data_IF_073022287037
#
_entry.id   IF_073022287037
#
_cell.length_a   1.000
_cell.length_b   1.000
_cell.length_c   1.000
_cell.angle_alpha   90.00
_cell.angle_beta   90.00
_cell.angle_gamma   90.00
#
_symmetry.space_group_name_H-M   'P 1'
#
loop_
_entity.id
_entity.type
_entity.pdbx_description
1 polymer ?
#
# COMPACT_ATOMS: atom_id res chain seq x y z
N UNK A 1 18.41 9.49 11.80
CA UNK A 1 18.86 8.19 10.69
C UNK A 1 17.37 7.83 10.18
N UNK A 2 17.13 7.36 9.20
CA UNK A 2 16.11 6.67 8.64
C UNK A 2 16.18 5.36 9.48
N UNK A 3 14.85 4.45 10.05
CA UNK A 3 15.10 3.21 10.59
C UNK A 3 14.10 3.13 10.57
N UNK A 4 14.12 1.51 9.74
CA UNK A 4 12.74 1.08 10.21
C UNK A 4 11.79 0.65 10.94
N UNK A 5 10.61 0.55 10.73
CA UNK A 5 9.74 0.46 11.85
C UNK A 5 10.29 -0.94 12.58
N UNK A 6 9.91 -1.69 13.84
CA UNK A 6 9.86 -2.84 14.10
C UNK A 6 8.79 -3.48 15.06
N UNK A 7 7.98 -2.51 15.39
CA UNK A 7 6.42 -3.74 15.20
C UNK A 7 5.53 -2.82 14.04
N UNK A 8 4.47 -3.67 14.26
CA UNK A 8 3.03 -3.56 13.17
C UNK A 8 2.31 -2.18 13.89
N UNK A 9 2.24 -1.87 15.35
CA UNK A 9 1.49 -0.67 15.96
C UNK A 9 2.72 0.75 15.00
N UNK A 10 3.61 0.51 15.22
CA UNK A 10 4.87 1.34 14.83
C UNK A 10 4.52 1.44 12.94
N UNK A 11 4.47 0.74 12.55
CA UNK A 11 4.53 0.91 10.78
C UNK A 11 3.14 1.92 10.57
N UNK A 12 1.84 1.03 11.30
CA UNK A 12 0.69 1.60 10.99
C UNK A 12 0.68 3.06 11.17
N UNK A 13 1.45 3.61 12.78
CA UNK A 13 1.23 4.68 13.04
C UNK A 13 2.05 5.86 11.82
N UNK A 14 3.72 5.23 11.50
CA UNK A 14 3.87 5.78 10.06
C UNK A 14 3.17 5.73 9.02
N UNK A 15 2.52 4.83 8.60
CA UNK A 15 1.42 5.45 7.65
C UNK A 15 0.81 6.05 7.68
N UNK A 16 0.00 6.08 9.19
CA UNK A 16 -1.09 7.23 9.06
C UNK A 16 -0.41 8.51 8.95
N UNK A 17 0.85 8.85 9.71
CA UNK A 17 1.37 10.29 9.70
C UNK A 17 1.77 10.62 8.10
N UNK A 18 2.54 9.39 7.44
CA UNK A 18 2.93 9.85 5.91
C UNK A 18 1.51 9.87 5.17
N UNK A 19 0.48 9.25 5.50
CA UNK A 19 -0.78 9.55 4.78
C UNK A 19 -1.10 11.05 4.87
N UNK A 20 -1.28 11.53 6.52
CA UNK A 20 -1.45 12.72 6.66
C UNK A 20 -0.69 14.29 5.85
N UNK A 21 0.43 13.67 6.28
CA UNK A 21 1.59 14.60 5.66
C UNK A 21 1.09 14.89 4.07
N UNK A 22 1.26 13.23 3.23
CA UNK A 22 1.08 13.57 2.03
C UNK A 22 -0.39 13.98 1.30
N UNK A 23 -1.55 14.08 1.86
CA UNK A 23 -2.65 15.04 2.13
C UNK A 23 -2.47 16.47 2.34
N UNK A 24 -1.74 16.88 3.37
CA UNK A 24 -1.26 18.45 3.52
C UNK A 24 -0.50 18.81 2.32
N UNK A 25 0.29 18.09 1.62
CA UNK A 25 0.75 18.79 0.30
C UNK A 25 0.24 18.30 -0.80
N UNK A 26 -1.12 18.46 -0.59
CA UNK A 26 -1.99 18.32 -1.69
C UNK A 26 -2.05 17.11 -2.52
N UNK A 27 -1.73 15.82 -2.37
CA UNK A 27 -1.39 14.90 -2.94
C UNK A 27 -2.81 14.11 -2.88
N UNK A 28 -3.68 13.81 -3.79
CA UNK A 28 -4.77 13.74 -3.83
C UNK A 28 -5.45 11.92 -4.11
N UNK A 29 -4.33 11.00 -4.60
CA UNK A 29 -4.53 9.75 -4.73
C UNK A 29 -2.94 9.41 -4.45
N UNK A 30 -3.88 8.68 -3.33
CA UNK A 30 -2.68 8.40 -2.27
C UNK A 30 -2.76 6.65 -1.82
N UNK A 31 -1.30 5.64 -1.99
CA UNK A 31 -1.22 4.20 -1.72
C UNK A 31 -0.80 4.66 -0.37
N UNK A 32 -1.03 3.42 0.43
CA UNK A 32 -0.33 2.65 1.75
C UNK A 32 -0.77 1.22 1.46
N UNK A 33 0.57 0.70 1.32
CA UNK A 33 0.84 -0.90 1.73
C UNK A 33 1.58 -1.18 2.29
N UNK A 34 1.28 -2.29 3.20
CA UNK A 34 1.85 -3.43 4.25
C UNK A 34 1.93 -4.33 3.85
N UNK A 35 3.05 -5.10 3.14
CA UNK A 35 2.74 -6.10 2.09
C UNK A 35 3.54 -7.54 3.14
N UNK A 36 2.75 -7.96 4.08
CA UNK A 36 2.90 -8.73 5.11
C UNK A 36 2.30 -10.41 5.08
N UNK A 37 3.10 -11.12 3.97
CA UNK A 37 1.72 -12.47 3.49
C UNK A 37 0.57 -12.62 4.98
N UNK A 38 1.19 -12.69 5.99
CA UNK A 38 0.58 -13.09 7.56
C UNK A 38 -0.66 -12.00 7.44
N UNK A 39 -1.22 -10.98 7.24
CA UNK A 39 -1.31 -9.71 7.66
C UNK A 39 -2.77 -9.99 7.19
N UNK A 40 -4.00 -9.86 7.44
CA UNK A 40 -5.65 -9.49 7.19
C UNK A 40 -6.00 -7.98 7.26
N UNK A 41 -6.11 -7.55 6.47
CA UNK A 41 -6.43 -6.38 5.52
C UNK A 41 -7.52 -5.63 6.25
N UNK A 42 -8.73 -6.07 6.83
CA UNK A 42 -9.64 -5.70 7.61
C UNK A 42 -9.10 -4.98 8.94
N UNK A 43 -8.38 -6.11 9.69
CA UNK A 43 -7.83 -5.64 11.33
C UNK A 43 -6.59 -4.77 11.19
N UNK A 44 -6.16 -4.49 9.81
CA UNK A 44 -4.99 -3.58 9.55
C UNK A 44 -5.63 -2.37 9.49
N UNK A 45 -6.60 -2.26 8.15
CA UNK A 45 -7.63 -1.10 7.94
C UNK A 45 -8.69 -0.46 8.90
N UNK A 46 -9.13 -1.50 10.23
CA UNK A 46 -9.72 -0.45 11.30
C UNK A 46 -8.58 0.20 11.94
N UNK A 47 -7.77 -0.36 12.04
CA UNK A 47 -6.62 0.42 12.96
C UNK A 47 -6.02 1.76 11.94
N UNK A 48 -5.52 1.29 10.78
CA UNK A 48 -5.30 2.46 10.13
C UNK A 48 -6.34 3.68 10.21
N UNK A 49 -7.72 3.71 10.26
CA UNK A 49 -8.66 3.89 10.23
C UNK A 49 -8.54 5.30 11.25
N UNK A 50 -8.43 4.72 12.23
CA UNK A 50 -8.35 5.48 13.59
C UNK A 50 -7.66 7.32 13.45
N UNK A 51 -7.02 7.54 12.84
CA UNK A 51 -6.42 9.01 12.63
C UNK A 51 -7.34 9.69 11.33
N UNK A 52 -8.73 9.38 11.22
CA UNK A 52 -9.47 9.83 10.36
C UNK A 52 -10.75 9.39 11.33
N UNK A 53 -11.09 8.97 12.52
CA UNK A 53 -12.35 8.93 12.75
C UNK A 53 -13.08 10.19 12.73
N UNK A 54 -12.23 11.42 12.95
CA UNK A 54 -12.25 12.64 13.63
C UNK A 54 -13.30 13.21 12.07
N UNK A 55 -13.13 12.91 10.87
CA UNK A 55 -13.90 12.90 9.85
C UNK A 55 -15.20 12.49 10.15
N UNK A 56 -15.74 11.40 10.77
CA UNK A 56 -17.42 11.14 11.40
C UNK A 56 -17.95 10.72 9.85
N UNK A 57 -19.52 11.54 9.43
CA UNK A 57 -19.78 11.23 8.12
C UNK A 57 -19.26 11.86 6.32
N UNK A 58 -18.31 12.57 7.24
CA UNK A 58 -17.54 13.18 5.28
C UNK A 58 -16.54 12.00 5.14
N UNK A 59 -15.88 11.11 5.96
CA UNK A 59 -15.25 9.40 5.66
C UNK A 59 -16.17 8.41 4.85
N UNK A 60 -15.95 8.21 4.17
CA UNK A 60 -16.30 6.95 2.99
C UNK A 60 -15.01 6.11 3.12
N UNK A 61 -15.38 5.15 3.63
CA UNK A 61 -14.85 3.64 3.60
C UNK A 61 -15.41 2.73 2.36
N UNK A 62 -14.99 2.23 1.02
CA UNK A 62 -14.80 1.85 0.69
C UNK A 62 -14.24 0.10 0.35
N UNK A 63 -15.22 -0.74 0.37
CA UNK A 63 -14.53 -2.09 -0.04
C UNK A 63 -14.92 -2.41 -1.68
N UNK A 64 -14.36 -3.60 -1.71
CA UNK A 64 -14.44 -4.36 -2.89
C UNK A 64 -15.68 -4.84 -3.22
N UNK A 65 -16.61 -5.46 -2.77
CA UNK A 65 -17.49 -6.02 -2.33
C UNK A 65 -18.71 -5.71 -1.46
N UNK A 66 -19.85 -5.67 -1.81
CA UNK A 66 -20.53 -5.75 -0.78
C UNK A 66 -20.48 -6.90 0.22
N UNK A 67 -20.20 -7.97 0.12
CA UNK A 67 -20.24 -8.89 1.34
C UNK A 67 -18.91 -8.34 2.37
N UNK A 68 -18.08 -7.71 1.74
CA UNK A 68 -16.62 -7.18 2.83
C UNK A 68 -17.30 -6.09 3.35
N UNK A 69 -18.13 -4.73 2.35
CA UNK A 69 -18.74 -3.95 3.21
C UNK A 69 -19.34 -4.30 4.08
N UNK A 70 -20.80 -5.31 4.14
CA UNK A 70 -21.44 -5.98 5.10
C UNK A 70 -20.74 -6.42 6.48
N UNK A 71 -19.98 -7.36 6.23
CA UNK A 71 -18.84 -7.88 7.05
C UNK A 71 -17.86 -6.77 8.01
N UNK A 72 -17.72 -5.43 7.56
CA UNK A 72 -16.73 -4.64 8.09
C UNK A 72 -17.71 -3.94 8.66
N UNK A 73 -19.73 -3.31 8.38
CA UNK A 73 -20.55 -3.12 9.07
C UNK A 73 -20.78 -3.77 10.39
N UNK A 74 -20.91 -5.37 10.17
CA UNK A 74 -21.07 -5.97 11.15
C UNK A 74 -20.40 -5.91 12.63
N UNK A 75 -18.89 -5.55 11.98
CA UNK A 75 -17.80 -5.95 13.15
C UNK A 75 -17.25 -4.71 13.36
N UNK A 76 -17.73 -3.51 13.04
CA UNK A 76 -16.69 -2.31 13.43
C UNK A 76 -17.88 -1.37 14.04
N UNK A 77 -18.96 -1.86 15.19
CA UNK A 77 -19.63 -1.36 15.19
C UNK A 77 -19.13 -0.07 16.17
N UNK A 78 -20.09 1.05 16.20
CA UNK A 78 -20.20 2.28 16.60
C UNK A 78 -19.24 3.50 15.84
N UNK A 79 -18.62 2.86 14.38
CA UNK A 79 -18.00 3.68 13.61
C UNK A 79 -19.19 5.31 13.24
N UNK A 80 -18.52 6.31 13.25
CA UNK A 80 -19.01 7.44 12.46
C UNK A 80 -18.73 7.89 11.27
N UNK A 81 -18.42 7.06 10.65
CA UNK A 81 -18.03 7.16 8.87
C UNK A 81 -19.19 6.16 7.89
N UNK A 82 -19.15 6.56 6.71
CA UNK A 82 -19.82 5.69 5.96
C UNK A 82 -18.91 4.46 5.57
N UNK A 83 -20.20 3.43 5.59
CA UNK A 83 -19.24 2.05 5.35
C UNK A 83 -20.04 1.60 4.02
N UNK A 84 -19.42 1.30 2.64
CA UNK A 84 -19.77 1.03 1.33
C UNK A 84 -18.86 0.18 0.80
N UNK A 85 -19.56 -0.21 -0.15
CA UNK A 85 -19.11 -1.03 -1.68
C UNK A 85 -18.48 -0.06 -2.57
N UNK A 86 -17.42 -0.34 -3.61
CA UNK A 86 -16.79 -0.07 -4.86
C UNK A 86 -17.66 0.18 -5.62
N UNK A 87 -19.08 -0.36 -5.55
CA UNK A 87 -20.40 -0.48 -6.63
C UNK A 87 -20.44 -1.68 -7.60
N UNK A 88 -20.67 -1.55 -8.63
CA UNK A 88 -20.65 -2.42 -10.05
C UNK A 88 -21.90 -1.92 -10.91
N UNK A 89 -21.58 -2.28 -12.43
CA UNK A 89 -22.77 -2.17 -12.89
C UNK A 89 -24.12 -1.41 -12.78
N UNK A 90 -24.62 -2.23 -12.06
CA UNK A 90 -25.97 -1.36 -11.19
C UNK A 90 -26.39 -0.63 -10.53
N UNK A 91 -25.14 -0.35 -9.54
CA UNK A 91 -24.83 0.98 -8.89
C UNK A 91 -23.36 1.10 -9.07
N UNK A 92 -23.39 1.69 -9.78
CA UNK A 92 -22.23 2.91 -10.20
C UNK A 92 -21.29 3.22 -8.63
N UNK A 93 -19.96 3.46 -8.74
CA UNK A 93 -19.45 4.47 -7.61
C UNK A 93 -19.97 5.94 -7.55
N UNK A 94 -19.61 6.32 -9.24
CA UNK A 94 -20.43 7.96 -9.68
C UNK A 94 -21.24 8.39 -8.29
N UNK A 95 -22.32 7.34 -8.34
CA UNK A 95 -23.64 7.57 -8.07
C UNK A 95 -23.64 7.16 -6.87
N UNK A 96 -22.70 6.78 -5.90
CA UNK A 96 -22.17 6.89 -4.79
C UNK A 96 -21.25 8.18 -3.82
N UNK A 97 -20.66 9.21 -4.81
CA UNK A 97 -20.00 10.12 -4.58
C UNK A 97 -21.32 11.14 -4.30
N UNK A 98 -21.48 11.74 -2.50
CA UNK A 98 -22.27 12.77 -2.34
C UNK A 98 -21.30 14.15 -1.94
N UNK A 99 -21.80 15.37 -1.95
CA UNK A 99 -21.22 16.63 -1.82
C UNK A 99 -20.99 16.91 -0.81
N UNK A 100 -21.19 15.97 0.41
CA UNK A 100 -20.78 16.20 1.94
C UNK A 100 -19.26 15.14 2.60
N UNK A 101 -19.24 14.34 1.06
CA UNK A 101 -17.79 13.88 1.27
C UNK A 101 -16.90 13.96 1.32
N UNK A 102 -15.82 14.04 2.40
CA UNK A 102 -14.26 15.02 2.10
C UNK A 102 -13.24 14.05 1.27
N UNK A 103 -13.25 12.70 1.72
CA UNK A 103 -12.33 12.08 2.35
C UNK A 103 -13.00 10.27 2.06
N UNK A 104 -12.08 9.59 0.82
CA UNK A 104 -12.17 8.11 0.41
C UNK A 104 -11.16 7.19 0.40
N UNK A 105 -11.62 6.17 1.93
CA UNK A 105 -10.51 5.23 1.50
C UNK A 105 -11.07 3.87 1.15
N UNK A 106 -10.65 3.34 0.18
CA UNK A 106 -10.61 1.84 -0.60
C UNK A 106 -10.14 1.31 0.00
N UNK A 107 -9.98 0.10 0.61
CA UNK A 107 -9.77 -1.06 0.89
C UNK A 107 -9.30 -2.28 -0.05
N UNK A 108 -8.30 -2.63 -0.10
CA UNK A 108 -7.57 -4.07 -0.98
C UNK A 108 -8.32 -4.14 -1.99
N UNK A 109 -8.20 -2.47 -3.46
CA UNK A 109 -8.76 -3.11 -4.54
C UNK A 109 -7.43 -3.57 -5.08
N UNK A 110 -7.93 -4.33 -5.98
CA UNK A 110 -6.56 -5.31 -6.83
C UNK A 110 -7.21 -4.50 -8.47
N UNK A 111 -6.64 -5.70 -9.11
CA UNK A 111 -6.75 -5.27 -11.42
C UNK A 111 -7.65 -5.59 -11.37
N UNK A 112 -8.93 -6.11 -10.99
CA UNK A 112 -10.38 -6.80 -10.82
C UNK A 112 -11.55 -4.97 -10.91
N UNK A 113 -10.85 -4.15 -9.41
CA UNK A 113 -11.57 -2.99 -9.43
C UNK A 113 -10.97 -1.23 -9.84
N UNK A 114 -9.69 -1.91 -10.56
CA UNK A 114 -8.95 -0.73 -11.08
C UNK A 114 -9.74 0.41 -11.65
N UNK A 115 -10.90 -0.18 -12.16
CA UNK A 115 -11.75 0.70 -13.47
C UNK A 115 -12.90 1.75 -12.67
N UNK A 116 -12.95 0.96 -11.09
CA UNK A 116 -14.06 1.29 -10.31
C UNK A 116 -12.96 2.54 -9.25
N UNK A 117 -11.81 2.18 -9.00
CA UNK A 117 -11.02 2.72 -8.68
C UNK A 117 -10.44 4.24 -9.37
N UNK A 118 -10.57 3.94 -10.41
CA UNK A 118 -10.23 4.95 -11.54
C UNK A 118 -11.26 6.06 -11.55
N UNK A 119 -12.49 5.52 -11.67
CA UNK A 119 -13.93 6.03 -11.81
C UNK A 119 -13.98 6.86 -10.45
N UNK A 120 -13.82 6.23 -9.09
CA UNK A 120 -14.04 6.62 -7.68
C UNK A 120 -12.83 8.23 -7.57
N UNK A 121 -11.34 8.36 -8.39
CA UNK A 121 -10.60 9.12 -7.88
C UNK A 121 -11.10 10.54 -8.94
N UNK A 122 -11.69 9.91 -9.95
CA UNK A 122 -12.33 11.49 -10.78
C UNK A 122 -13.12 11.31 -10.46
N UNK A 123 -14.29 11.20 -9.81
CA UNK A 123 -15.19 11.71 -9.65
C UNK A 123 -14.91 12.42 -8.00
N UNK A 124 -14.02 11.82 -7.14
CA UNK A 124 -14.01 12.32 -6.15
C UNK A 124 -13.26 13.74 -6.23
N UNK A 125 -12.21 14.14 -7.61
CA UNK A 125 -12.24 15.68 -8.02
C UNK A 125 -10.63 15.94 -6.76
N UNK A 126 -10.91 17.14 -6.59
CA UNK A 126 -9.93 17.60 -5.48
C UNK A 126 -9.86 16.67 -3.90
N UNK A 127 -11.12 15.72 -3.51
CA UNK A 127 -11.00 15.24 -2.48
C UNK A 127 -10.10 13.84 -2.41
N UNK A 128 -9.21 13.93 -1.41
CA UNK A 128 -8.60 13.03 -1.40
C UNK A 128 -9.05 11.30 -1.32
N UNK A 129 -8.39 10.38 -1.77
CA UNK A 129 -8.67 8.82 -2.03
C UNK A 129 -7.73 8.45 -1.50
N UNK A 130 -7.26 7.61 -0.44
CA UNK A 130 -6.31 6.88 -0.27
C UNK A 130 -6.98 5.09 -0.60
N UNK A 131 -5.94 4.68 -1.39
CA UNK A 131 -5.79 3.07 -1.59
C UNK A 131 -5.00 2.40 -0.67
N UNK A 132 -6.27 1.83 0.20
CA UNK A 132 -4.89 1.14 1.42
C UNK A 132 -5.09 -0.85 0.99
N UNK A 133 -3.55 -0.80 1.39
CA UNK A 133 -3.49 -2.21 0.31
C UNK A 133 -4.10 -2.78 -0.68
N UNK A 134 -3.33 -1.91 -1.67
CA UNK A 134 -3.83 -1.79 -3.14
C UNK A 134 -3.33 -3.12 -3.60
N UNK A 135 -3.71 -3.74 -4.60
CA UNK A 135 -3.17 -5.03 -5.06
C UNK A 135 -2.93 -5.11 -6.70
N UNK A 136 -3.06 -3.53 -7.41
CA UNK A 136 -3.04 -3.00 -8.46
C UNK A 136 -1.29 -3.39 -9.19
N UNK A 137 -0.32 -3.58 -9.15
CA UNK A 137 0.69 -4.30 -9.67
C UNK A 137 0.33 -5.53 -10.79
N UNK A 138 -0.82 -6.18 -10.64
CA UNK A 138 -1.08 -7.48 -11.15
C UNK A 138 -2.15 -6.64 -12.56
N UNK A 139 -2.41 -5.41 -12.06
CA UNK A 139 -2.98 -4.82 -13.45
C UNK A 139 -1.99 -4.19 -14.46
N UNK A 140 -0.96 -3.85 -14.46
CA UNK A 140 0.08 -4.08 -15.14
C UNK A 140 0.80 -4.87 -15.82
N UNK A 141 0.38 -6.29 -15.17
CA UNK A 141 0.86 -7.81 -15.78
C UNK A 141 -0.06 -8.09 -16.23
N UNK A 142 -1.17 -8.28 -15.75
CA UNK A 142 -2.90 -9.06 -16.27
C UNK A 142 -2.90 -8.93 -17.81
N UNK A 143 -2.62 -7.72 -18.43
CA UNK A 143 -2.93 -7.26 -19.81
C UNK A 143 -1.59 -7.08 -20.33
N UNK A 144 -1.11 -8.00 -20.73
CA UNK A 144 -0.36 -8.18 -22.23
C UNK A 144 -1.34 -6.89 -23.16
N UNK A 145 -0.70 -6.10 -23.24
CA UNK A 145 -1.20 -5.27 -24.15
C UNK A 145 -1.01 -3.22 -24.14
N UNK A 146 -1.63 -3.06 -24.70
CA UNK A 146 -2.55 -1.33 -25.81
C UNK A 146 -2.90 -0.95 -24.11
N UNK A 147 -3.89 -2.18 -23.54
CA UNK A 147 -4.92 -1.19 -22.74
C UNK A 147 -4.07 -1.60 -21.18
N UNK A 148 -3.05 -2.23 -20.65
CA UNK A 148 -2.26 -1.75 -19.60
C UNK A 148 -1.77 -0.93 -20.12
N UNK A 149 -0.98 -0.57 -20.61
CA UNK A 149 -0.28 0.50 -20.92
C UNK A 149 -1.04 1.70 -20.79
N UNK A 150 -2.39 1.74 -21.28
CA UNK A 150 -2.87 3.30 -21.29
C UNK A 150 -3.56 3.48 -19.59
N UNK A 151 -4.21 2.29 -19.11
CA UNK A 151 -4.20 2.05 -17.78
C UNK A 151 -3.21 2.45 -16.78
N UNK A 152 -1.71 2.34 -17.63
CA UNK A 152 -0.44 2.38 -16.42
C UNK A 152 -0.64 4.35 -16.40
N UNK A 153 0.06 4.75 -17.81
CA UNK A 153 0.25 6.15 -17.75
C UNK A 153 -1.33 6.98 -17.66
N UNK A 154 -2.09 6.71 -17.79
CA UNK A 154 -3.47 7.37 -17.27
C UNK A 154 -3.46 7.62 -15.63
N UNK A 155 -3.43 6.15 -14.95
CA UNK A 155 -4.05 5.97 -14.01
C UNK A 155 -3.09 5.78 -13.18
N UNK A 156 -2.11 4.92 -13.26
CA UNK A 156 -1.52 4.50 -11.75
C UNK A 156 -0.15 4.72 -11.51
N UNK A 157 0.63 5.96 -12.43
CA UNK A 157 1.50 6.54 -12.21
C UNK A 157 1.21 8.38 -11.54
N UNK A 158 -0.51 8.36 -11.78
CA UNK A 158 -0.72 9.39 -10.73
C UNK A 158 -0.79 8.96 -9.19
N UNK A 159 -0.76 7.69 -9.31
CA UNK A 159 -0.82 7.24 -8.11
C UNK A 159 0.27 8.06 -6.74
N UNK A 160 0.12 8.57 -5.65
CA UNK A 160 1.38 9.12 -4.66
C UNK A 160 1.56 7.92 -3.78
N UNK A 161 2.68 7.16 -3.67
CA UNK A 161 2.97 6.28 -2.86
C UNK A 161 3.23 6.97 -0.99
N UNK A 162 2.38 7.17 -0.20
CA UNK A 162 2.52 7.92 1.06
C UNK A 162 3.60 7.10 2.07
N UNK A 163 2.91 5.32 1.73
CA UNK A 163 3.78 4.37 2.69
C UNK A 163 3.89 2.97 2.45
N UNK A 164 5.01 2.62 2.24
CA UNK A 164 5.06 0.94 1.95
C UNK A 164 6.37 0.24 2.64
N UNK A 165 6.18 -1.14 3.09
CA UNK A 165 6.74 -1.79 3.71
C UNK A 165 6.33 -3.44 3.09
N UNK A 166 8.06 -4.01 2.74
CA UNK A 166 8.04 -5.04 2.34
C UNK A 166 8.94 -5.58 2.65
N UNK A 167 9.01 -6.81 3.36
CA UNK A 167 10.20 -7.67 3.75
C UNK A 167 10.48 -8.46 2.67
N UNK A 168 11.76 -9.20 2.45
CA UNK A 168 11.96 -9.84 1.33
C UNK A 168 12.83 -10.85 1.79
N UNK A 169 13.69 -11.94 1.28
CA UNK A 169 14.27 -12.47 1.88
C UNK A 169 16.03 -11.36 2.12
N UNK A 170 16.51 -11.55 3.56
CA UNK A 170 17.76 -10.73 4.38
C UNK A 170 17.44 -9.63 3.86
N UNK A 171 16.36 -8.90 3.11
CA UNK A 171 16.46 -7.52 2.97
C UNK A 171 14.67 -6.82 3.24
N UNK A 172 14.59 -5.31 2.75
CA UNK A 172 13.18 -4.87 3.18
C UNK A 172 13.59 -4.18 1.72
N UNK A 173 12.04 -3.73 1.22
CA UNK A 173 11.65 -2.85 0.72
C UNK A 173 11.12 -1.62 1.28
N UNK A 174 11.09 -0.23 1.81
CA UNK A 174 10.39 0.19 2.79
C UNK A 174 10.14 1.94 1.42
N UNK A 175 9.23 2.83 2.29
CA UNK A 175 9.50 3.91 1.73
C UNK A 175 8.17 4.61 2.92
N UNK A 176 8.17 5.58 3.48
CA UNK A 176 7.82 6.81 4.39
C UNK A 176 7.46 8.12 3.47
N UNK A 177 6.85 8.76 3.24
CA UNK A 177 6.57 10.19 2.72
C UNK A 177 7.17 10.93 4.04
N UNK A 178 8.03 11.83 4.02
CA UNK A 178 8.65 12.40 2.04
C UNK A 178 9.61 11.54 2.01
N UNK A 179 10.26 11.00 2.48
CA UNK A 179 11.51 9.95 2.24
C UNK A 179 11.60 9.19 1.19
N UNK A 180 12.30 9.14 0.21
CA UNK A 180 12.75 8.19 -0.81
C UNK A 180 12.84 6.70 -0.78
N UNK A 181 12.21 6.10 -1.62
CA UNK A 181 12.64 4.65 -1.57
C UNK A 181 13.92 4.21 -1.19
N UNK A 182 13.61 3.57 -0.33
CA UNK A 182 15.27 2.90 0.37
C UNK A 182 14.82 1.36 0.36
N UNK A 183 16.08 0.91 -0.03
CA UNK A 183 16.55 -0.92 0.43
C UNK A 183 17.22 -0.89 1.36
N UNK A 184 16.85 -1.70 2.43
CA UNK A 184 17.87 -2.07 3.57
C UNK A 184 18.27 -3.58 3.44
N UNK A 185 19.03 -3.69 3.63
CA UNK A 185 19.47 -5.24 4.38
C UNK A 185 19.98 -6.05 5.50
N UNK A 186 19.68 -6.69 5.95
CA UNK A 186 19.90 -7.60 7.44
C UNK A 186 21.07 -7.95 7.52
N UNK A 187 22.01 -7.16 8.29
CA UNK A 187 23.46 -7.88 8.56
C UNK A 187 23.73 -7.52 10.41
N UNK A 188 23.81 -9.10 11.16
CA UNK A 188 24.12 -9.37 12.09
C UNK A 188 23.15 -8.83 13.24
N UNK A 189 21.85 -9.17 12.84
CA UNK A 189 20.71 -9.01 13.57
C UNK A 189 20.14 -7.40 13.41
N UNK A 190 20.24 -6.93 12.85
CA UNK A 190 20.08 -5.26 13.09
C UNK A 190 19.56 -5.37 11.12
N UNK A 191 19.58 -4.27 10.58
CA UNK A 191 18.99 -3.82 9.00
C UNK A 191 20.27 -2.11 8.99
N UNK A 192 21.05 -2.40 8.25
CA UNK A 192 21.63 -1.38 7.13
C UNK A 192 20.97 -0.54 5.90
N UNK A 193 20.73 0.67 5.22
CA UNK A 193 20.29 0.95 4.63
C UNK A 193 21.43 0.72 3.28
N UNK A 194 20.80 0.54 2.25
CA UNK A 194 21.95 0.36 0.87
C UNK A 194 21.58 1.24 0.06
N UNK A 195 20.29 1.53 -0.37
CA UNK A 195 20.19 2.81 -1.11
C UNK A 195 18.89 3.39 -0.59
N UNK A 196 18.97 4.67 -1.54
CA UNK A 196 17.58 5.70 -1.36
C UNK A 196 17.79 5.57 -3.19
N UNK A 197 16.50 5.69 -3.52
CA UNK A 197 15.62 5.91 -4.90
C UNK A 197 14.80 6.68 -5.24
N UNK A 198 14.47 7.03 -6.11
CA UNK A 198 13.73 8.46 -6.78
C UNK A 198 12.35 7.84 -6.79
N UNK A 199 12.24 6.62 -6.91
CA UNK A 199 11.32 5.73 -7.48
C UNK A 199 10.96 4.63 -7.15
N UNK A 200 10.18 3.34 -7.07
CA UNK A 200 10.11 1.75 -6.42
C UNK A 200 11.10 0.96 -7.27
N UNK A 201 12.17 0.34 -6.98
CA UNK A 201 13.01 -0.12 -7.72
C UNK A 201 12.39 -1.89 -7.91
N UNK A 202 11.88 -2.19 -8.98
CA UNK A 202 11.69 -3.72 -9.04
C UNK A 202 12.95 -4.02 -9.89
N UNK A 203 12.66 -6.00 -10.04
CA UNK A 203 13.48 -6.79 -10.86
C UNK A 203 14.95 -6.72 -10.96
N UNK A 204 15.03 -6.15 -11.97
CA UNK A 204 16.89 -6.25 -12.27
C UNK A 204 17.52 -5.07 -11.45
N UNK A 205 16.71 -3.70 -11.23
CA UNK A 205 17.39 -2.99 -10.44
C UNK A 205 17.65 -3.00 -9.40
N UNK A 206 16.08 -3.77 -8.50
CA UNK A 206 16.32 -3.87 -7.13
C UNK A 206 17.62 -5.52 -6.76
N UNK A 207 17.50 -6.20 -7.73
CA UNK A 207 18.58 -7.57 -7.33
C UNK A 207 20.11 -6.81 -7.67
N UNK A 208 20.32 -6.27 -8.65
CA UNK A 208 21.89 -4.83 -8.44
C UNK A 208 21.80 -4.23 -7.38
N UNK A 209 20.91 -3.54 -6.64
CA UNK A 209 20.74 -2.92 -5.20
C UNK A 209 21.59 -4.38 -4.34
N UNK A 210 20.82 -5.09 -4.16
CA UNK A 210 20.91 -6.45 -3.05
C UNK A 210 22.56 -6.91 -3.78
N UNK A 211 22.88 -7.28 -4.55
CA UNK A 211 23.35 -8.06 -5.13
C UNK A 211 24.77 -7.58 -6.16
N UNK A 212 25.51 -6.15 -5.44
CA UNK A 212 26.16 -5.30 -6.28
C UNK A 212 27.47 -5.89 -7.31
N UNK A 213 27.64 -7.26 -6.52
CA UNK A 213 28.87 -7.86 -7.09
C UNK A 213 28.53 -8.79 -8.18
N UNK A 214 28.04 -8.63 -9.58
CA UNK A 214 27.40 -9.28 -11.11
C UNK A 214 28.30 -8.51 -11.98
N UNK A 215 28.83 -7.46 -12.12
CA UNK A 215 29.65 -6.87 -13.16
C UNK A 215 31.03 -6.89 -12.87
N UNK A 216 31.41 -7.59 -12.80
CA UNK A 216 32.77 -8.10 -12.46
C UNK A 216 33.36 -10.08 -12.20
N UNK A 217 33.43 -10.83 -13.20
CA UNK A 217 33.99 -11.96 -12.72
C UNK A 217 33.21 -13.22 -12.58
N UNK A 218 33.08 -13.98 -13.35
CA UNK A 218 32.37 -15.60 -13.61
C UNK A 218 32.60 -15.94 -12.46
N UNK A 219 31.42 -16.33 -10.95
CA UNK A 219 31.04 -17.06 -10.15
C UNK A 219 29.90 -17.50 -10.40
N UNK A 220 29.78 -18.82 -9.91
CA UNK A 220 28.38 -19.67 -10.25
C UNK A 220 27.75 -19.20 -9.30
N UNK A 221 26.45 -18.89 -8.94
CA UNK A 221 25.35 -19.20 -7.44
C UNK A 221 25.67 -19.86 -6.97
N UNK A 222 26.29 -19.25 -5.80
CA UNK A 222 26.19 -20.41 -3.98
C UNK A 222 24.53 -20.36 -3.88
N UNK A 223 24.22 -21.53 -3.64
CA UNK A 223 23.15 -21.86 -3.04
C UNK A 223 23.41 -21.67 -1.89
N UNK A 224 22.83 -20.36 -0.68
CA UNK A 224 23.02 -20.59 0.52
C UNK A 224 21.73 -21.41 1.22
N UNK A 225 21.52 -22.26 2.00
CA UNK A 225 20.47 -22.85 2.42
C UNK A 225 20.31 -22.07 4.01
N UNK A 226 19.33 -21.41 4.14
CA UNK A 226 18.46 -20.74 5.42
C UNK A 226 17.48 -20.03 5.11
N UNK A 227 16.27 -20.42 4.28
CA UNK A 227 15.04 -19.28 3.72
C UNK A 227 13.94 -19.20 4.77
N UNK A 228 14.23 -19.45 6.20
CA UNK A 228 13.26 -19.66 7.08
C UNK A 228 13.62 -18.77 8.71
N UNK A 229 14.46 -17.76 9.06
CA UNK A 229 14.54 -16.99 9.87
C UNK A 229 14.33 -15.74 9.62
N UNK A 230 14.91 -15.08 8.08
CA UNK A 230 14.17 -13.61 8.16
C UNK A 230 13.35 -13.18 8.33
N UNK A 231 12.13 -14.01 7.72
CA UNK A 231 10.19 -13.80 7.81
C UNK A 231 10.10 -13.88 9.15
N UNK A 232 10.99 -15.19 10.24
CA UNK A 232 10.45 -15.45 11.40
C UNK A 232 10.61 -13.95 12.57
N UNK A 233 11.44 -13.31 12.03
CA UNK A 233 12.04 -12.29 13.16
C UNK A 233 11.44 -10.81 12.93
N UNK A 234 11.27 -10.25 11.64
CA UNK A 234 9.76 -9.46 11.57
C UNK A 234 8.56 -9.92 12.10
N UNK A 235 8.03 -10.96 11.27
CA UNK A 235 7.28 -11.97 12.07
C UNK A 235 6.78 -11.84 13.85
N UNK A 236 7.90 -12.12 14.33
CA UNK A 236 7.99 -12.75 16.32
C UNK A 236 7.81 -10.66 16.61
N UNK A 237 8.33 -10.07 16.18
CA UNK A 237 8.10 -8.55 16.62
C UNK A 237 7.13 -7.92 16.21
N UNK A 238 6.02 -8.58 15.31
CA UNK A 238 4.94 -8.06 14.62
C UNK A 238 3.94 -8.67 15.71
N UNK A 239 3.83 -10.25 16.12
CA UNK A 239 3.29 -11.10 16.93
C UNK A 239 3.42 -10.85 18.66
N UNK A 240 4.19 -9.70 19.62
CA UNK A 240 4.23 -9.88 20.19
C UNK A 240 2.71 -8.28 21.39
#
# INVERSE_FOLDING_TARGET
MPQLPTTLEESIALAQAATLAAIADGHKRITVEIVIPELKSMGLARQFLESFSDRGNTLKVLFTDTGAAALAKRDWQGVNFKIEDLGNSRSPITDKIQAEDELYIAIDPSAVEVEQVEKLCNAAGDRPVILFLPKLEDAAIVGIGYAARQLRDRFLTTLTCAYYIKPLEASALYRCYPAQWQVWQEQDDDYILLAECPQKPVGDELDEILNPSTLGDNATPAKSPGVFASLGRFLRTLSR
#
